data_IF_045937010518
#
_entry.id   IF_045937010518
#
_cell.length_a   1.000
_cell.length_b   1.000
_cell.length_c   1.000
_cell.angle_alpha   90.00
_cell.angle_beta   90.00
_cell.angle_gamma   90.00
#
_symmetry.space_group_name_H-M   'P 1'
#
loop_
_entity.id
_entity.type
_entity.pdbx_description
1 polymer ?
#
# COMPACT_ATOMS: atom_id res chain seq x y z
N UNK A 1 -18.17 7.39 3.23
CA UNK A 1 -18.24 6.90 4.87
C UNK A 1 -18.88 5.20 5.03
N UNK A 2 -20.23 5.21 4.49
CA UNK A 2 -20.72 3.85 4.43
C UNK A 2 -20.04 2.64 4.25
N UNK A 3 -19.79 2.58 3.03
CA UNK A 3 -18.81 1.95 2.21
C UNK A 3 -17.16 1.59 3.17
N UNK A 4 -16.63 2.79 3.69
CA UNK A 4 -15.37 2.81 4.59
C UNK A 4 -15.86 2.30 5.62
N UNK A 5 -16.84 2.25 6.66
CA UNK A 5 -16.88 1.81 7.70
C UNK A 5 -18.02 0.96 7.91
N UNK A 6 -18.05 -0.13 6.47
CA UNK A 6 -18.96 -0.89 6.34
C UNK A 6 -17.90 -2.06 5.67
N UNK A 7 -18.48 -2.56 4.26
CA UNK A 7 -17.93 -3.62 3.49
C UNK A 7 -16.22 -3.48 3.53
N UNK A 8 -15.38 -2.56 3.43
CA UNK A 8 -14.37 -2.48 3.33
C UNK A 8 -13.63 -2.25 4.47
N UNK A 9 -14.24 -2.62 5.98
CA UNK A 9 -13.44 -2.81 7.24
C UNK A 9 -14.40 -3.92 7.85
N UNK A 10 -14.73 -4.74 6.80
CA UNK A 10 -15.57 -6.01 7.03
C UNK A 10 -14.86 -7.17 7.13
N UNK A 11 -14.40 -7.36 8.90
CA UNK A 11 -13.44 -8.56 9.54
C UNK A 11 -13.15 -10.15 8.71
N UNK A 12 -14.17 -10.23 8.23
CA UNK A 12 -13.92 -11.18 7.31
C UNK A 12 -13.80 -11.29 5.87
N UNK A 13 -13.27 -9.92 5.52
CA UNK A 13 -12.52 -9.86 4.28
C UNK A 13 -10.83 -10.03 3.70
N UNK A 14 -10.23 -11.02 3.42
CA UNK A 14 -9.35 -11.15 2.91
C UNK A 14 -8.95 -11.07 1.49
N UNK A 15 -7.92 -11.51 1.83
CA UNK A 15 -6.88 -11.46 0.31
C UNK A 15 -6.05 -12.55 -0.19
N UNK A 16 -5.72 -13.08 1.15
CA UNK A 16 -4.75 -14.68 0.60
C UNK A 16 -5.97 -16.02 0.68
N UNK A 17 -6.77 -15.62 1.42
CA UNK A 17 -7.81 -16.41 2.06
C UNK A 17 -7.32 -17.33 3.61
N UNK A 18 -7.86 -17.64 4.43
CA UNK A 18 -7.71 -17.96 5.62
C UNK A 18 -6.84 -18.96 5.56
N UNK A 19 -6.38 -20.10 4.60
CA UNK A 19 -5.77 -21.08 5.09
C UNK A 19 -3.93 -20.53 4.42
N UNK A 20 -4.01 -19.54 3.67
CA UNK A 20 -2.53 -19.01 3.27
C UNK A 20 -2.53 -18.04 4.22
N UNK A 21 -3.25 -16.93 5.02
CA UNK A 21 -3.16 -16.32 6.18
C UNK A 21 -2.16 -17.10 7.37
N UNK A 22 -3.22 -18.41 7.42
CA UNK A 22 -2.58 -19.11 8.61
C UNK A 22 -1.27 -19.71 8.49
N UNK A 23 -1.01 -19.81 6.89
CA UNK A 23 0.19 -20.61 6.54
C UNK A 23 1.37 -19.54 6.77
N UNK A 24 0.90 -18.37 5.92
CA UNK A 24 2.17 -17.44 6.33
C UNK A 24 2.85 -17.19 7.66
N UNK A 25 1.65 -16.78 8.52
CA UNK A 25 1.81 -16.52 10.14
C UNK A 25 2.57 -17.94 10.28
N UNK A 26 2.31 -19.02 10.42
CA UNK A 26 3.30 -20.37 10.58
C UNK A 26 4.35 -20.18 9.91
N UNK A 27 4.68 -19.73 8.96
CA UNK A 27 6.11 -19.89 8.21
C UNK A 27 6.93 -18.45 8.89
N UNK A 28 6.55 -17.36 9.33
CA UNK A 28 7.33 -16.38 10.15
C UNK A 28 7.68 -16.71 11.33
N UNK A 29 6.67 -17.57 11.76
CA UNK A 29 6.94 -18.36 13.85
C UNK A 29 8.41 -19.03 13.30
N UNK A 30 8.26 -19.99 12.40
CA UNK A 30 9.30 -20.90 11.88
C UNK A 30 10.85 -20.41 11.75
N UNK A 31 10.63 -19.29 10.90
CA UNK A 31 11.57 -18.43 10.38
C UNK A 31 12.34 -18.06 11.15
N UNK A 32 11.30 -17.52 12.22
CA UNK A 32 12.01 -16.57 13.73
C UNK A 32 12.50 -17.86 14.39
N UNK A 33 12.44 -19.03 14.71
CA UNK A 33 12.81 -19.63 15.84
C UNK A 33 14.01 -20.93 15.45
N UNK A 34 13.75 -20.41 13.56
CA UNK A 34 15.12 -21.28 13.39
C UNK A 34 16.13 -20.16 13.15
N UNK A 35 16.13 -18.64 13.61
CA UNK A 35 17.10 -17.64 14.03
C UNK A 35 17.70 -17.40 12.95
N UNK A 36 16.48 -17.07 11.74
CA UNK A 36 16.86 -16.32 10.47
C UNK A 36 16.38 -15.15 10.88
N UNK A 37 17.56 -14.06 10.23
CA UNK A 37 17.38 -12.64 11.03
C UNK A 37 16.59 -12.04 10.02
N UNK A 38 16.33 -12.25 9.02
CA UNK A 38 15.21 -11.40 8.16
C UNK A 38 14.18 -12.26 7.33
N UNK A 39 13.18 -12.22 7.49
CA UNK A 39 11.87 -13.14 6.86
C UNK A 39 11.53 -12.02 5.49
N UNK A 40 11.28 -12.31 4.57
CA UNK A 40 11.71 -12.17 3.08
C UNK A 40 10.24 -12.31 2.46
N UNK A 41 9.04 -11.89 2.20
CA UNK A 41 7.84 -12.03 1.50
C UNK A 41 8.20 -11.34 0.20
N UNK A 42 8.20 -12.13 -0.79
CA UNK A 42 7.91 -11.80 -2.00
C UNK A 42 6.42 -11.99 -2.18
N UNK A 43 5.67 -11.11 -2.58
CA UNK A 43 4.66 -10.77 -3.09
C UNK A 43 4.05 -9.91 -4.09
N UNK A 44 2.76 -10.01 -4.87
CA UNK A 44 2.55 -9.09 -6.10
C UNK A 44 2.17 -7.72 -5.64
N UNK A 45 1.56 -7.48 -4.71
CA UNK A 45 0.87 -5.99 -4.66
C UNK A 45 1.36 -5.21 -3.60
N UNK A 46 1.37 -4.27 -3.65
CA UNK A 46 1.41 -2.80 -2.19
C UNK A 46 1.52 -3.57 -1.33
N UNK A 47 1.98 -2.67 -0.14
CA UNK A 47 1.02 -3.42 0.94
C UNK A 47 1.07 -2.09 2.21
N UNK A 48 2.39 -1.11 1.31
CA UNK A 48 2.32 0.06 2.20
C UNK A 48 0.65 0.99 1.86
N UNK A 49 0.55 2.19 3.01
CA UNK A 49 -0.73 3.00 2.83
C UNK A 49 -0.14 4.26 1.34
N UNK A 50 -0.93 4.39 0.97
CA UNK A 50 -1.30 5.34 -0.56
C UNK A 50 -2.37 6.08 -0.47
N UNK A 51 -2.69 7.65 0.18
CA UNK A 51 -3.73 8.09 -0.34
C UNK A 51 -3.27 9.56 -0.95
N UNK A 52 -4.13 9.92 -2.07
CA UNK A 52 -3.94 11.21 -2.50
C UNK A 52 -4.66 12.39 -2.03
N UNK A 53 -3.14 13.31 -1.45
CA UNK A 53 -3.39 14.29 -1.13
C UNK A 53 -4.07 15.45 -1.84
N UNK A 54 -4.89 16.77 -1.33
CA UNK A 54 -5.65 17.68 -1.85
C UNK A 54 -4.90 18.14 -2.62
N UNK A 55 -3.18 18.20 -2.53
CA UNK A 55 -2.19 18.62 -3.28
C UNK A 55 -2.10 18.60 -5.14
N UNK A 56 -2.73 16.92 -4.96
CA UNK A 56 -2.97 16.32 -6.39
C UNK A 56 -4.31 17.01 -7.11
N UNK A 57 -4.85 17.75 -6.53
CA UNK A 57 -5.86 18.49 -7.55
C UNK A 57 -4.96 19.23 -8.27
N UNK A 58 -3.40 20.05 -8.13
CA UNK A 58 -2.72 20.44 -8.91
C UNK A 58 -1.93 19.89 -9.84
N UNK A 59 -1.47 18.60 -9.64
CA UNK A 59 -0.97 18.11 -10.31
C UNK A 59 -1.53 17.73 -11.94
N UNK A 60 -2.49 18.21 -12.72
CA UNK A 60 -3.04 18.06 -13.63
C UNK A 60 -2.50 19.44 -14.67
N UNK A 61 -2.39 19.10 -16.34
CA UNK A 61 -2.38 20.43 -16.36
C UNK A 61 -3.70 21.04 -16.83
N UNK A 62 -3.79 22.10 -17.01
CA UNK A 62 -5.47 22.25 -17.61
C UNK A 62 -6.15 21.99 -18.78
N UNK A 63 -5.24 21.24 -19.89
CA UNK A 63 -5.82 20.86 -20.70
C UNK A 63 -5.70 19.16 -20.68
N UNK A 64 -5.68 18.69 -19.50
CA UNK A 64 -5.53 17.54 -18.75
C UNK A 64 -6.66 16.57 -19.22
N UNK A 65 -6.68 15.12 -19.84
CA UNK A 65 -7.29 14.18 -19.99
C UNK A 65 -8.60 14.41 -18.66
N UNK A 66 -9.99 14.16 -19.54
CA UNK A 66 -10.95 13.97 -18.18
C UNK A 66 -10.92 12.73 -17.47
N UNK A 67 -10.64 11.61 -17.62
CA UNK A 67 -10.37 10.25 -17.21
C UNK A 67 -9.21 10.43 -16.48
N UNK A 68 -8.06 11.03 -16.53
CA UNK A 68 -7.19 11.85 -15.11
C UNK A 68 -7.85 12.68 -14.70
N UNK A 69 -8.13 13.36 -15.24
CA UNK A 69 -8.89 14.92 -13.45
C UNK A 69 -9.72 14.11 -12.87
N UNK A 70 -10.56 13.08 -13.55
CA UNK A 70 -11.79 12.20 -12.60
C UNK A 70 -11.22 11.47 -11.52
N UNK A 71 -10.38 11.01 -11.76
CA UNK A 71 -9.37 10.03 -10.98
C UNK A 71 -8.85 10.85 -10.37
N UNK A 72 -7.73 11.82 -10.66
CA UNK A 72 -7.51 12.42 -9.44
C UNK A 72 -8.61 12.93 -8.35
N UNK A 73 -9.35 13.56 -8.75
CA UNK A 73 -10.12 14.02 -8.14
C UNK A 73 -11.43 13.07 -7.04
N UNK A 74 -11.39 11.55 -7.50
CA UNK A 74 -12.20 10.91 -6.59
C UNK A 74 -11.18 10.43 -5.59
N UNK A 75 -9.95 10.29 -5.98
CA UNK A 75 -8.94 9.64 -5.88
C UNK A 75 -8.54 10.85 -4.13
N UNK A 76 -8.64 12.34 -4.01
CA UNK A 76 -8.60 13.09 -3.42
C UNK A 76 -9.62 13.20 -2.38
N UNK A 77 -10.89 12.85 -2.72
CA UNK A 77 -12.00 12.82 -2.06
C UNK A 77 -11.99 11.18 -1.19
N UNK A 78 -11.51 10.19 -2.33
CA UNK A 78 -11.27 8.96 -1.52
C UNK A 78 -10.42 9.30 -0.15
N UNK A 79 -9.19 10.04 -0.32
CA UNK A 79 -8.31 10.07 0.62
C UNK A 79 -8.97 11.31 2.18
N UNK A 80 -9.75 12.13 1.54
CA UNK A 80 -10.27 12.73 2.60
C UNK A 80 -11.03 11.88 3.32
N UNK A 81 -11.40 11.19 3.49
CA UNK A 81 -12.01 10.18 3.98
C UNK A 81 -11.47 8.76 4.79
N UNK A 82 -10.23 9.06 4.44
CA UNK A 82 -9.12 7.81 4.84
C UNK A 82 -9.51 6.58 4.18
N UNK A 83 -10.16 6.38 2.95
CA UNK A 83 -10.25 5.58 1.91
C UNK A 83 -9.11 5.73 0.84
N UNK A 84 -8.34 4.20 0.40
CA UNK A 84 -7.25 4.15 0.30
C UNK A 84 -6.99 4.40 -1.56
N UNK A 85 -5.97 4.99 -1.88
CA UNK A 85 -6.24 5.34 -3.60
C UNK A 85 -6.51 4.04 -4.16
N UNK A 86 -6.05 2.58 -3.94
CA UNK A 86 -6.25 1.34 -4.69
C UNK A 86 -6.87 0.04 -3.46
N UNK A 87 -8.03 -0.06 -4.15
CA UNK A 87 -8.71 -1.29 -3.88
C UNK A 87 -8.48 -2.63 -4.26
N UNK A 88 -7.47 -2.69 -5.01
CA UNK A 88 -6.60 -3.63 -5.53
C UNK A 88 -5.29 -3.96 -5.08
N UNK A 89 -5.15 -3.30 -3.64
CA UNK A 89 -4.05 -3.41 -3.16
C UNK A 89 -4.01 -3.98 -1.31
N UNK A 90 -3.41 -4.40 -0.93
CA UNK A 90 -3.67 -4.86 0.69
C UNK A 90 -4.08 -3.74 1.51
N UNK A 91 -4.22 -2.64 0.98
CA UNK A 91 -5.17 -1.40 1.66
C UNK A 91 -6.64 -1.64 1.62
N UNK A 92 -7.37 -1.90 0.05
CA UNK A 92 -8.29 -2.65 -0.10
C UNK A 92 -8.62 -3.54 0.86
N UNK A 93 -7.65 -4.29 1.49
CA UNK A 93 -8.14 -5.46 2.24
C UNK A 93 -7.66 -5.41 3.64
N UNK A 94 -7.88 -4.16 4.05
CA UNK A 94 -7.45 -3.31 5.57
C UNK A 94 -7.30 -4.72 6.52
N UNK A 95 -8.24 -5.25 6.83
CA UNK A 95 -8.33 -6.77 7.91
C UNK A 95 -7.32 -7.25 7.46
N UNK A 96 -7.45 -7.75 6.42
CA UNK A 96 -6.20 -8.85 5.80
C UNK A 96 -4.80 -8.57 6.15
N UNK A 97 -4.62 -7.07 5.70
CA UNK A 97 -3.15 -6.59 6.30
C UNK A 97 -3.30 -6.44 7.73
N UNK A 98 -3.93 -6.28 8.74
CA UNK A 98 -4.00 -6.21 10.11
C UNK A 98 -3.14 -7.42 10.84
N UNK A 99 -4.64 -8.19 10.14
CA UNK A 99 -3.83 -9.61 10.51
C UNK A 99 -2.54 -10.15 9.63
N UNK A 100 -1.86 -9.90 8.71
CA UNK A 100 -0.79 -10.36 8.46
C UNK A 100 0.23 -9.29 9.12
N UNK A 101 0.26 -7.92 9.36
CA UNK A 101 0.75 -7.43 10.50
C UNK A 101 1.02 -8.03 12.17
N UNK A 102 -0.40 -8.33 12.61
CA UNK A 102 -0.52 -8.61 13.98
C UNK A 102 0.48 -10.24 13.63
N UNK A 103 0.74 -10.53 12.78
CA UNK A 103 1.26 -12.33 12.63
C UNK A 103 2.67 -11.91 12.30
N UNK A 104 3.26 -11.03 11.87
CA UNK A 104 4.63 -10.67 12.06
C UNK A 104 5.03 -10.01 13.11
N UNK A 105 4.19 -8.89 13.78
CA UNK A 105 4.55 -8.44 15.12
C UNK A 105 4.87 -9.65 16.31
N UNK A 106 3.80 -10.75 16.46
CA UNK A 106 3.89 -11.48 17.08
C UNK A 106 4.72 -12.56 16.80
N UNK A 107 5.46 -12.89 15.78
CA UNK A 107 6.64 -13.74 15.59
C UNK A 107 7.82 -12.72 15.81
N UNK A 108 7.45 -11.73 16.24
CA UNK A 108 9.23 -10.65 15.77
C UNK A 108 9.74 -10.87 14.74
N UNK A 109 8.86 -10.64 13.75
CA UNK A 109 10.23 -11.12 12.67
C UNK A 109 10.36 -10.08 11.72
N UNK A 110 11.30 -9.56 11.37
CA UNK A 110 12.39 -8.90 11.00
C UNK A 110 12.00 -8.75 9.51
N UNK A 111 10.76 -8.09 9.35
CA UNK A 111 10.00 -8.30 7.71
C UNK A 111 10.72 -7.51 6.60
N UNK A 112 11.02 -7.92 5.93
CA UNK A 112 11.38 -7.43 4.35
C UNK A 112 9.82 -7.59 3.59
N UNK A 113 9.16 -6.69 3.08
CA UNK A 113 8.76 -7.28 1.51
C UNK A 113 8.50 -6.55 0.84
N UNK A 114 8.78 -7.13 -0.34
CA UNK A 114 9.13 -7.02 -2.13
C UNK A 114 7.72 -7.42 -2.64
N UNK A 115 7.37 -6.06 -3.71
CA UNK A 115 6.05 -5.70 -4.20
C UNK A 115 6.54 -5.67 -5.73
N UNK A 116 5.64 -5.63 -6.07
CA UNK A 116 5.71 -4.72 -8.10
C UNK A 116 3.95 -3.79 -7.87
N UNK A 117 3.40 -5.03 -8.96
CA UNK A 117 2.42 -4.26 -9.89
C UNK A 117 1.88 -3.17 -9.90
N UNK A 118 2.21 -2.19 -9.30
CA UNK A 118 1.94 -0.30 -9.26
C UNK A 118 2.34 0.39 -10.54
N UNK A 119 3.31 -0.64 -11.01
CA UNK A 119 4.62 0.22 -12.09
C UNK A 119 5.26 1.17 -12.03
N UNK A 120 4.86 1.60 -10.35
CA UNK A 120 5.45 2.74 -9.74
C UNK A 120 6.76 2.22 -8.93
N UNK A 121 7.95 2.64 -8.57
CA UNK A 121 8.56 2.13 -7.33
C UNK A 121 8.13 2.79 -5.69
N UNK A 122 8.24 2.24 -5.34
CA UNK A 122 7.42 3.00 -3.49
C UNK A 122 9.10 2.38 -2.44
N UNK A 123 8.91 2.84 -1.80
CA UNK A 123 9.90 2.39 -0.45
C UNK A 123 9.06 2.89 1.16
N UNK A 124 8.37 2.19 1.75
CA UNK A 124 7.38 2.30 2.91
C UNK A 124 8.18 1.42 4.00
N UNK A 125 7.92 2.62 5.25
CA UNK A 125 7.40 1.99 6.20
C UNK A 125 6.69 1.33 6.92
N UNK A 126 6.47 -0.13 7.07
CA UNK A 126 5.11 -0.35 7.37
C UNK A 126 4.81 -0.47 9.25
N UNK A 127 3.44 0.07 9.28
CA UNK A 127 3.69 0.00 11.03
C UNK A 127 1.53 -0.31 11.25
N UNK A 128 1.83 -0.72 12.53
CA UNK A 128 0.33 -0.93 12.83
C UNK A 128 -0.15 -0.51 13.90
N UNK A 129 -1.07 0.42 14.34
CA UNK A 129 -1.01 1.45 15.54
C UNK A 129 0.16 1.81 16.09
N UNK A 130 0.98 2.35 14.99
CA UNK A 130 2.29 3.64 15.22
C UNK A 130 3.34 2.51 15.91
N UNK A 131 3.15 0.92 15.84
CA UNK A 131 3.87 0.20 16.13
C UNK A 131 5.02 -0.11 14.77
N UNK A 132 6.45 -0.48 14.38
CA UNK A 132 6.89 -0.92 13.46
C UNK A 132 6.68 -2.06 13.25
N UNK A 133 6.63 -2.74 12.14
CA UNK A 133 6.22 -3.92 11.31
C UNK A 133 6.96 -4.33 10.56
N UNK A 134 7.59 -3.57 9.76
CA UNK A 134 9.04 -4.02 8.38
C UNK A 134 8.85 -2.76 7.71
N UNK A 135 9.75 -3.12 6.51
CA UNK A 135 9.66 -2.08 5.22
C UNK A 135 9.74 -2.76 3.53
N UNK A 136 8.73 -2.16 3.28
CA UNK A 136 8.36 -3.03 1.93
C UNK A 136 9.55 -1.67 0.49
N UNK A 137 9.82 -2.59 -0.19
CA UNK A 137 10.07 -2.31 -1.50
C UNK A 137 9.83 -2.59 -2.81
N UNK A 138 8.80 -2.03 -3.66
CA UNK A 138 8.16 -1.98 -4.78
C UNK A 138 8.73 -1.95 -6.04
N UNK A 139 8.94 -2.87 -6.92
CA UNK A 139 9.74 -2.78 -7.89
C UNK A 139 9.03 -1.71 -9.08
N UNK A 140 9.59 -1.01 -9.95
CA UNK A 140 8.68 -0.38 -10.68
C UNK A 140 8.83 -0.76 -12.21
N UNK A 141 7.64 -0.70 -12.98
CA UNK A 141 7.71 -1.58 -14.36
C UNK A 141 8.72 -1.21 -15.15
N UNK A 142 8.88 -2.43 -15.69
CA UNK A 142 10.00 -2.43 -16.82
C UNK A 142 9.50 -1.96 -18.47
N UNK A 143 8.33 -2.24 -18.38
CA UNK A 143 7.81 -2.49 -19.92
C UNK A 143 6.36 -1.48 -19.90
N UNK A 144 5.84 -1.12 -18.38
CA UNK A 144 4.48 -0.62 -18.45
C UNK A 144 4.83 0.93 -17.61
N UNK A 145 4.46 1.88 -18.04
CA UNK A 145 4.10 3.33 -17.64
C UNK A 145 3.79 3.33 -15.97
N UNK A 146 4.25 4.14 -15.75
CA UNK A 146 3.84 4.60 -13.94
C UNK A 146 2.71 5.31 -13.83
N UNK A 147 1.74 5.65 -12.91
CA UNK A 147 0.77 6.43 -12.79
C UNK A 147 0.62 7.69 -13.07
N UNK A 148 1.85 8.30 -13.18
CA UNK A 148 2.69 10.12 -13.43
C UNK A 148 2.34 9.94 -14.90
N UNK A 149 2.63 9.08 -15.72
CA UNK A 149 3.20 8.95 -17.32
C UNK A 149 1.08 9.06 -17.81
N UNK A 150 0.50 8.34 -17.10
CA UNK A 150 -0.74 7.95 -17.38
C UNK A 150 -1.50 8.96 -17.17
N UNK A 151 -1.20 9.99 -16.06
CA UNK A 151 -1.84 11.02 -15.89
C UNK A 151 -1.09 12.40 -16.32
N UNK A 152 0.01 12.38 -17.12
CA UNK A 152 1.00 13.51 -17.60
C UNK A 152 1.02 14.12 -16.61
N UNK A 153 1.79 14.18 -15.12
CA UNK A 153 1.75 14.67 -14.28
C UNK A 153 3.83 14.81 -13.71
N UNK A 154 3.88 15.99 -12.99
CA UNK A 154 5.43 15.98 -13.18
C UNK A 154 5.98 15.13 -12.12
N UNK A 155 6.56 14.04 -12.28
CA UNK A 155 6.74 12.89 -11.12
C UNK A 155 7.60 13.45 -10.00
N UNK A 156 8.23 14.56 -9.66
CA UNK A 156 9.30 14.37 -8.69
C UNK A 156 7.83 15.64 -7.64
N UNK A 157 6.84 16.51 -8.30
CA UNK A 157 6.21 17.48 -7.68
C UNK A 157 4.77 16.56 -6.87
N UNK A 158 5.05 14.71 -7.85
CA UNK A 158 3.88 13.93 -7.11
C UNK A 158 4.53 13.50 -6.04
N UNK A 159 5.54 13.04 -5.92
CA UNK A 159 6.35 12.06 -5.04
C UNK A 159 6.61 13.20 -3.83
N UNK A 160 7.10 14.14 -4.41
CA UNK A 160 7.26 15.28 -3.23
C UNK A 160 5.42 15.47 -2.05
N UNK A 161 4.44 15.82 -2.66
CA UNK A 161 3.55 15.66 -1.94
C UNK A 161 2.73 14.39 -1.38
N UNK A 162 2.82 13.33 -2.47
CA UNK A 162 2.69 11.90 -1.56
C UNK A 162 3.64 11.32 -0.44
N UNK A 163 4.87 11.77 -0.42
CA UNK A 163 5.62 11.40 0.90
C UNK A 163 5.47 12.33 1.79
N UNK A 164 4.93 13.69 1.62
CA UNK A 164 4.33 14.71 3.01
C UNK A 164 3.26 14.46 3.31
N UNK A 165 2.63 13.44 2.87
CA UNK A 165 0.90 13.14 3.04
C UNK A 165 1.06 11.93 3.85
N UNK A 166 1.81 10.54 3.47
CA UNK A 166 1.51 9.32 3.80
C UNK A 166 3.03 9.05 4.25
N UNK A 167 2.78 9.27 5.60
CA UNK A 167 3.87 9.10 6.95
C UNK A 167 4.65 7.61 6.69
N UNK A 168 4.22 6.99 6.49
CA UNK A 168 4.93 5.32 6.02
C UNK A 168 5.89 5.39 4.35
N UNK A 169 5.50 6.39 3.61
CA UNK A 169 6.02 6.74 2.21
C UNK A 169 7.30 6.68 2.26
N UNK A 170 8.41 6.36 1.85
CA UNK A 170 10.26 7.14 2.43
C UNK A 170 10.14 7.32 1.04
N UNK A 171 9.85 6.84 -0.11
CA UNK A 171 10.10 7.36 -1.50
C UNK A 171 9.38 6.38 -2.69
#
# INVERSE_FOLDING_TARGET
>A
VAFRDGPWSDPRRSLLGAAQEQWVADQLKASVKAGHKWQLVAQQLVMGGLILPPAAAGWLAPDADKRAAAFVKVGVLAGSIGVPLSMDSWEGYNPARTRFYKAAQAAKANLVVVSGDSHNAWANNLSLAGKPVGVEFAGQGVTSPGFESVLGIAPKKAAADLVASNPGLKW
#
